data_IF_213126618767
#
_entry.id   IF_213126618767
#
_cell.length_a   1.000
_cell.length_b   1.000
_cell.length_c   1.000
_cell.angle_alpha   90.00
_cell.angle_beta   90.00
_cell.angle_gamma   90.00
#
_symmetry.space_group_name_H-M   'P 1'
#
loop_
_entity.id
_entity.type
_entity.pdbx_description
1 polymer ?
#
# COMPACT_ATOMS: atom_id res chain seq x y z
N UNK A 1 3.17 -16.34 15.30
CA UNK A 1 3.26 -16.57 13.14
C UNK A 1 4.22 -17.60 13.18
N UNK A 2 4.02 -18.11 12.24
CA UNK A 2 4.93 -19.05 11.69
C UNK A 2 6.65 -18.85 11.06
N UNK A 3 7.84 -19.37 11.92
CA UNK A 3 9.11 -19.22 10.86
C UNK A 3 8.82 -19.07 9.45
N UNK A 4 9.84 -17.96 8.96
CA UNK A 4 9.60 -18.45 7.21
C UNK A 4 10.69 -19.17 6.87
N UNK A 5 11.45 -18.91 6.11
CA UNK A 5 12.56 -19.79 5.38
C UNK A 5 13.85 -18.76 5.52
N UNK A 6 13.88 -17.68 6.87
CA UNK A 6 14.86 -17.09 7.03
C UNK A 6 14.87 -16.89 9.24
N UNK A 7 13.94 -17.43 10.03
CA UNK A 7 13.58 -18.04 10.47
C UNK A 7 12.57 -17.24 11.42
N UNK A 8 12.37 -16.81 12.58
CA UNK A 8 11.42 -15.93 12.79
C UNK A 8 10.78 -14.74 12.23
N UNK A 9 9.83 -14.60 12.34
CA UNK A 9 8.99 -13.11 11.42
C UNK A 9 8.13 -12.60 12.57
N UNK A 10 8.04 -11.04 12.63
CA UNK A 10 7.10 -10.76 13.89
C UNK A 10 6.21 -9.64 12.71
N UNK A 11 5.11 -9.17 12.94
CA UNK A 11 4.74 -8.01 12.52
C UNK A 11 4.10 -6.93 13.51
N UNK A 12 3.85 -6.10 13.20
CA UNK A 12 3.19 -5.06 14.39
C UNK A 12 2.19 -4.07 14.39
N UNK A 13 0.79 -4.62 14.86
CA UNK A 13 -0.19 -3.95 15.14
C UNK A 13 -0.73 -2.73 15.37
N UNK A 14 -0.38 -1.40 15.20
CA UNK A 14 -0.78 -0.21 16.22
C UNK A 14 -1.79 -0.17 16.41
N UNK A 15 -2.40 0.25 17.33
CA UNK A 15 -3.55 0.63 17.06
C UNK A 15 -3.77 2.32 17.77
N UNK A 16 -4.80 3.06 17.36
CA UNK A 16 -5.12 4.46 17.61
C UNK A 16 -5.53 4.31 18.95
N UNK A 17 -5.42 5.13 20.00
CA UNK A 17 -5.78 5.34 21.46
C UNK A 17 -7.47 5.80 21.48
N UNK A 18 -8.09 4.92 21.76
CA UNK A 18 -9.79 5.29 22.16
C UNK A 18 -10.32 5.55 23.23
N UNK A 19 -10.67 6.25 23.82
CA UNK A 19 -11.48 6.11 25.22
C UNK A 19 -12.54 5.06 25.91
N UNK A 20 -13.51 5.35 23.55
CA UNK A 20 -14.48 4.85 23.74
C UNK A 20 -14.44 3.62 22.45
N UNK A 21 -14.74 2.25 22.52
CA UNK A 21 -14.52 1.47 21.36
C UNK A 21 -15.76 2.09 20.23
N UNK A 22 -15.39 1.90 19.36
CA UNK A 22 -15.94 1.75 17.97
C UNK A 22 -16.60 0.60 17.16
N UNK A 23 -18.02 0.47 16.95
CA UNK A 23 -18.01 -0.93 15.99
C UNK A 23 -17.78 -1.33 14.75
N UNK A 24 -17.11 0.11 14.57
CA UNK A 24 -16.58 0.30 12.90
C UNK A 24 -14.83 0.22 13.05
N UNK A 25 -14.09 -0.54 12.36
CA UNK A 25 -12.98 -0.63 12.34
C UNK A 25 -12.28 -0.08 11.10
N UNK A 26 -11.01 0.62 10.99
CA UNK A 26 -10.33 0.89 9.55
C UNK A 26 -9.10 0.22 9.74
N UNK A 27 -8.25 -0.95 9.19
CA UNK A 27 -7.34 -1.14 8.98
C UNK A 27 -6.77 -1.25 7.41
N UNK A 28 -5.28 0.08 8.26
CA UNK A 28 -4.39 0.44 6.67
C UNK A 28 -3.36 -0.67 7.19
N UNK A 29 -2.97 -0.29 5.47
CA UNK A 29 -1.37 -1.53 5.55
C UNK A 29 -0.73 -0.31 4.28
N UNK A 30 0.71 -0.37 4.59
CA UNK A 30 1.50 0.59 3.63
C UNK A 30 2.40 -0.25 2.92
N UNK A 31 3.21 0.46 2.09
CA UNK A 31 3.32 0.07 0.90
C UNK A 31 5.05 -0.17 1.06
N UNK A 32 5.73 -0.55 -0.05
CA UNK A 32 7.32 -0.92 -0.08
C UNK A 32 7.88 0.25 0.53
N UNK A 33 9.37 -0.39 1.22
CA UNK A 33 10.16 0.52 1.74
C UNK A 33 9.24 1.73 2.75
N UNK A 34 8.33 0.80 3.65
CA UNK A 34 7.04 2.07 4.45
C UNK A 34 7.15 1.27 5.69
N UNK A 35 6.37 2.04 6.54
CA UNK A 35 5.76 1.67 7.77
C UNK A 35 4.32 2.75 8.01
N UNK A 36 3.99 2.50 9.44
CA UNK A 36 2.96 3.63 9.27
C UNK A 36 3.49 4.53 10.03
N UNK A 37 3.45 6.34 9.47
CA UNK A 37 3.84 7.34 10.58
C UNK A 37 2.81 8.23 9.96
N UNK A 38 1.94 8.13 9.38
CA UNK A 38 0.78 9.20 9.20
C UNK A 38 -0.22 9.41 10.59
N UNK A 39 0.14 9.79 11.67
CA UNK A 39 -0.68 9.88 12.99
C UNK A 39 -1.91 10.71 12.20
N UNK A 40 -1.78 12.21 11.48
CA UNK A 40 -2.82 12.83 11.22
C UNK A 40 -3.93 12.09 10.47
N UNK A 41 -3.97 10.93 9.84
CA UNK A 41 -4.65 10.00 9.44
C UNK A 41 -5.50 9.43 10.05
N UNK A 42 -4.72 8.35 11.21
CA UNK A 42 -4.94 8.00 12.52
C UNK A 42 -6.15 8.69 12.78
N UNK A 43 -6.09 10.18 13.36
CA UNK A 43 -6.73 10.78 14.37
C UNK A 43 -7.91 11.13 13.18
N UNK A 44 -7.66 11.49 12.28
CA UNK A 44 -8.46 12.11 11.05
C UNK A 44 -9.75 11.05 11.51
N UNK A 45 -9.15 9.96 11.22
CA UNK A 45 -10.37 8.14 10.72
C UNK A 45 -10.53 8.33 12.54
N UNK A 46 -9.93 8.19 13.62
CA UNK A 46 -10.63 7.85 14.90
C UNK A 46 -12.02 9.63 15.30
N UNK A 47 -11.66 10.71 14.48
CA UNK A 47 -12.86 11.66 14.39
C UNK A 47 -14.25 10.66 14.16
N UNK A 48 -13.89 10.60 13.15
CA UNK A 48 -15.18 10.01 12.30
C UNK A 48 -15.49 8.82 12.81
N UNK A 49 -15.16 8.68 14.08
CA UNK A 49 -16.18 7.40 14.77
C UNK A 49 -16.04 5.96 14.51
N UNK A 50 -14.56 5.66 14.07
CA UNK A 50 -13.85 4.11 13.62
C UNK A 50 -12.47 4.46 13.95
N UNK A 51 -12.44 2.91 14.53
CA UNK A 51 -11.13 2.72 15.02
C UNK A 51 -9.84 2.58 14.05
N UNK A 52 -9.15 2.87 14.31
CA UNK A 52 -8.21 3.42 13.36
C UNK A 52 -7.12 1.75 13.98
N UNK A 53 -6.61 1.37 13.05
CA UNK A 53 -5.46 0.38 13.21
C UNK A 53 -4.25 0.69 11.46
N UNK A 54 -2.91 0.18 12.30
CA UNK A 54 -2.64 0.10 10.66
C UNK A 54 -1.47 -1.08 11.43
N UNK A 55 -1.20 -1.90 10.06
CA UNK A 55 0.02 -3.05 10.11
C UNK A 55 1.50 -2.73 9.53
N UNK A 56 2.40 -2.86 10.12
CA UNK A 56 3.67 -2.71 9.64
C UNK A 56 4.12 -4.23 9.60
N UNK A 57 3.93 -4.66 7.69
CA UNK A 57 4.07 -5.80 7.59
C UNK A 57 5.43 -6.41 7.94
N UNK A 58 5.90 -7.77 8.21
CA UNK A 58 6.89 -8.66 8.38
C UNK A 58 8.18 -7.85 7.09
N UNK A 59 9.12 -8.00 8.09
CA UNK A 59 10.29 -7.36 7.25
C UNK A 59 10.82 -5.75 6.69
N UNK A 60 9.55 -4.86 7.39
CA UNK A 60 8.85 -3.67 7.07
C UNK A 60 9.22 -3.10 8.39
N UNK A 61 9.25 -1.80 8.50
CA UNK A 61 9.08 -0.17 9.57
C UNK A 61 9.77 -1.87 10.95
N UNK A 62 8.75 -1.46 11.86
CA UNK A 62 8.79 -2.01 13.20
C UNK A 62 9.14 -3.39 13.64
N UNK A 63 8.86 -4.10 12.60
CA UNK A 63 8.42 -5.53 11.94
C UNK A 63 10.00 -6.21 11.59
N UNK A 64 11.05 -5.34 11.47
CA UNK A 64 12.48 -6.01 10.95
C UNK A 64 13.31 -6.53 12.12
N UNK A 65 13.46 -7.87 11.72
CA UNK A 65 14.08 -8.21 12.87
C UNK A 65 15.84 -8.34 12.32
N UNK A 66 16.89 -8.73 13.33
CA UNK A 66 18.29 -7.94 13.17
C UNK A 66 19.19 -9.01 12.17
N UNK A 67 18.17 -10.30 12.33
CA UNK A 67 18.90 -11.51 11.20
C UNK A 67 18.18 -11.48 10.06
N UNK A 68 17.64 -10.16 9.48
CA UNK A 68 16.32 -10.22 8.37
C UNK A 68 16.77 -9.33 6.82
N UNK A 69 16.43 -9.82 5.52
CA UNK A 69 16.86 -8.51 4.81
C UNK A 69 15.30 -7.76 4.60
N UNK A 70 15.34 -6.66 4.52
CA UNK A 70 14.39 -5.69 4.49
C UNK A 70 13.13 -6.28 3.20
N UNK A 71 12.09 -6.74 3.21
CA UNK A 71 11.03 -6.33 2.06
C UNK A 71 11.50 -7.93 1.78
N UNK A 72 12.41 -8.83 2.10
CA UNK A 72 12.49 -9.77 1.46
C UNK A 72 11.23 -10.94 1.72
N UNK A 73 11.15 -10.91 0.23
CA UNK A 73 9.43 -12.53 0.03
C UNK A 73 9.60 -13.26 -1.17
N UNK A 74 9.38 -14.03 -1.42
CA UNK A 74 9.06 -15.18 -2.42
C UNK A 74 7.62 -15.52 -2.84
N UNK A 75 6.92 -15.33 -2.00
CA UNK A 75 5.29 -15.51 -2.40
C UNK A 75 4.62 -14.39 -1.37
N UNK A 76 3.30 -13.84 -2.18
CA UNK A 76 2.84 -12.34 -1.23
C UNK A 76 2.07 -13.32 -0.66
N UNK A 77 1.38 -14.54 -0.63
CA UNK A 77 0.78 -14.80 0.22
C UNK A 77 1.30 -14.94 2.31
N UNK A 78 2.77 -15.05 1.92
CA UNK A 78 3.54 -15.30 2.62
C UNK A 78 3.06 -13.93 3.93
N UNK A 79 2.30 -12.81 3.34
CA UNK A 79 1.54 -11.50 4.48
C UNK A 79 0.60 -12.58 4.47
N UNK A 80 0.16 -13.07 4.51
CA UNK A 80 -1.96 -13.51 4.55
C UNK A 80 -2.21 -13.74 6.02
N UNK A 81 -0.75 -14.23 6.93
CA UNK A 81 -1.03 -14.43 8.38
C UNK A 81 -1.34 -13.76 9.10
N UNK A 82 -0.30 -12.82 8.89
CA UNK A 82 -0.22 -11.20 9.86
C UNK A 82 -2.17 -10.40 9.38
N UNK A 83 -1.83 -10.36 8.44
CA UNK A 83 -3.24 -9.72 7.99
C UNK A 83 -4.62 -10.27 8.36
N UNK A 84 -4.50 -11.56 8.37
CA UNK A 84 -5.64 -12.27 8.95
C UNK A 84 -5.57 -12.35 10.48
N UNK A 85 -4.61 -12.47 11.30
CA UNK A 85 -4.18 -12.26 12.75
C UNK A 85 -4.47 -10.59 13.12
N UNK A 86 -4.28 -9.64 12.40
CA UNK A 86 -4.84 -8.58 12.64
C UNK A 86 -6.57 -8.45 12.45
N UNK A 87 -6.80 -8.72 12.02
CA UNK A 87 -8.53 -8.58 11.04
C UNK A 87 -9.11 -9.63 12.50
N UNK A 88 -9.09 -10.28 12.80
CA UNK A 88 -9.02 -11.24 13.96
C UNK A 88 -9.01 -10.24 15.09
N UNK A 89 -7.74 -10.16 15.72
CA UNK A 89 -8.02 -9.08 16.52
C UNK A 89 -8.81 -7.87 16.60
N UNK A 90 -9.06 -7.15 15.73
CA UNK A 90 -9.61 -6.22 15.52
C UNK A 90 -11.37 -6.62 15.61
N UNK A 91 -11.79 -7.96 15.14
CA UNK A 91 -12.88 -8.41 16.26
C UNK A 91 -13.26 -8.49 17.32
N UNK A 92 -12.03 -9.35 17.38
CA UNK A 92 -11.98 -9.37 19.21
C UNK A 92 -12.07 -8.59 19.90
N UNK A 93 -11.53 -7.36 19.50
CA UNK A 93 -11.64 -5.95 20.05
C UNK A 93 -12.98 -5.15 19.74
N UNK A 94 -13.77 -5.93 19.20
CA UNK A 94 -15.44 -5.31 19.64
C UNK A 94 -15.74 -4.77 18.12
N UNK A 95 -15.09 -5.06 16.94
CA UNK A 95 -15.17 -4.31 15.68
C UNK A 95 -16.66 -5.09 14.73
N UNK A 96 -17.79 -4.43 14.41
CA UNK A 96 -18.67 -5.09 14.10
C UNK A 96 -18.29 -5.18 12.12
N UNK A 97 -18.25 -3.88 12.00
CA UNK A 97 -17.73 -3.27 10.42
C UNK A 97 -16.03 -3.06 10.36
N UNK A 98 -15.98 -3.74 9.45
CA UNK A 98 -14.09 -3.94 9.06
C UNK A 98 -14.08 -2.93 7.66
N UNK A 99 -13.48 -1.95 7.28
CA UNK A 99 -12.71 -1.53 6.43
C UNK A 99 -11.38 -1.49 6.10
N UNK A 100 -10.53 -2.07 5.25
CA UNK A 100 -9.94 -2.24 4.94
C UNK A 100 -9.04 -1.24 3.63
N UNK A 101 -8.13 -0.76 4.11
CA UNK A 101 -6.98 0.66 3.51
C UNK A 101 -6.07 0.44 3.20
N UNK A 102 -5.09 0.09 1.90
CA UNK A 102 -4.00 -0.15 1.50
C UNK A 102 -3.09 1.02 0.62
N UNK A 103 -2.28 1.12 0.44
CA UNK A 103 -1.04 1.88 -0.08
C UNK A 103 -0.30 0.71 -1.20
N UNK A 104 -0.55 1.41 -2.21
CA UNK A 104 0.52 0.62 -3.31
C UNK A 104 1.12 -0.65 -2.99
N UNK A 105 2.31 -1.34 -2.78
CA UNK A 105 2.27 -2.43 -2.36
C UNK A 105 1.48 -3.18 -1.35
N UNK A 106 1.02 -2.90 -0.39
CA UNK A 106 -0.04 -3.12 0.52
C UNK A 106 -1.17 -2.99 -0.68
N UNK A 107 -1.51 -2.53 -1.17
CA UNK A 107 -3.02 -2.68 -2.23
C UNK A 107 -2.51 -3.86 -3.03
N UNK A 108 -1.71 -4.02 -3.49
CA UNK A 108 -1.19 -5.43 -4.48
C UNK A 108 -2.08 -6.91 -3.29
N UNK A 109 -1.05 -6.89 -2.32
CA UNK A 109 -0.98 -7.85 -1.45
C UNK A 109 -2.46 -7.80 -0.85
N UNK A 110 -3.34 -6.62 -0.09
CA UNK A 110 -4.39 -6.92 0.32
C UNK A 110 -5.66 -7.45 -0.86
N UNK A 111 -5.04 -6.87 -1.85
CA UNK A 111 -6.22 -7.32 -3.20
C UNK A 111 -6.29 -8.91 -3.38
N UNK A 112 -4.75 -9.75 -3.10
CA UNK A 112 -4.76 -10.78 -3.49
C UNK A 112 -5.22 -11.35 -2.35
N UNK A 113 -4.73 -11.22 -0.87
CA UNK A 113 -5.37 -11.54 0.44
C UNK A 113 -7.27 -11.61 0.16
N UNK A 114 -8.09 -10.85 -0.06
CA UNK A 114 -9.28 -11.13 -0.03
C UNK A 114 -9.54 -11.60 -1.10
N UNK A 115 -9.04 -12.17 -2.77
CA UNK A 115 -9.27 -12.82 -3.32
C UNK A 115 -9.06 -14.13 -3.06
N UNK A 116 -8.19 -14.65 -2.61
CA UNK A 116 -7.60 -16.05 -1.97
C UNK A 116 -8.14 -16.48 -0.65
N UNK A 117 -9.23 -15.82 -0.22
CA UNK A 117 -9.44 -16.05 1.40
C UNK A 117 -10.91 -15.40 1.55
N UNK A 118 -11.85 -16.25 2.82
CA UNK A 118 -12.78 -16.05 2.49
C UNK A 118 -13.21 -15.13 3.49
N UNK A 119 -12.33 -14.15 3.92
CA UNK A 119 -11.95 -12.42 4.71
C UNK A 119 -13.19 -11.72 3.79
N UNK A 120 -13.33 -12.35 2.69
CA UNK A 120 -13.71 -10.83 1.85
C UNK A 120 -15.36 -10.67 2.27
N UNK A 121 -16.05 -11.40 2.86
CA UNK A 121 -16.90 -11.16 3.26
C UNK A 121 -17.27 -11.00 4.61
N UNK A 122 -16.58 -10.49 5.10
CA UNK A 122 -16.12 -10.00 6.69
C UNK A 122 -15.50 -8.12 6.13
N UNK A 123 -15.59 -7.45 5.10
CA UNK A 123 -14.80 -6.53 4.30
C UNK A 123 -15.74 -5.47 4.29
N UNK A 124 -16.55 -4.98 4.88
CA UNK A 124 -17.34 -3.67 4.41
C UNK A 124 -17.19 -2.71 3.12
N UNK A 125 -15.68 -2.41 3.08
CA UNK A 125 -15.30 -1.69 2.27
C UNK A 125 -13.88 -2.18 1.87
N UNK A 126 -13.60 -1.77 0.76
CA UNK A 126 -11.73 -1.36 0.52
C UNK A 126 -11.33 -0.54 -0.03
N UNK A 127 -10.74 0.41 0.60
CA UNK A 127 -9.70 1.32 -0.14
C UNK A 127 -8.73 1.28 -0.57
N UNK A 128 -8.47 1.95 -1.71
CA UNK A 128 -6.50 1.85 -2.03
C UNK A 128 -6.60 2.96 -2.43
N UNK A 129 -4.71 3.51 -2.09
CA UNK A 129 -4.43 4.64 -1.89
C UNK A 129 -3.23 4.08 -3.25
N UNK A 130 -3.38 5.02 -4.62
CA UNK A 130 -2.54 4.45 -5.39
C UNK A 130 -1.68 3.03 -5.46
N UNK A 131 -2.55 1.81 -5.90
CA UNK A 131 -2.23 0.73 -5.58
C UNK A 131 -0.92 -0.01 -6.77
N UNK A 132 -0.04 -0.67 -6.37
CA UNK A 132 0.61 -1.19 -7.09
C UNK A 132 0.59 -2.49 -8.05
N UNK A 133 -0.41 -1.85 -9.15
CA UNK A 133 -0.88 -3.41 -10.08
C UNK A 133 -0.32 -3.65 -11.03
N UNK A 134 0.98 -2.78 -11.64
CA UNK A 134 2.06 -2.74 -12.72
C UNK A 134 3.32 -1.87 -12.04
N UNK A 135 4.69 -2.33 -12.82
CA UNK A 135 5.94 -2.08 -12.87
C UNK A 135 5.66 -0.62 -14.00
N UNK A 136 6.28 0.65 -13.56
CA UNK A 136 6.44 0.96 -14.62
C UNK A 136 7.53 1.19 -15.39
N UNK A 137 7.70 0.06 -16.27
CA UNK A 137 8.42 -0.22 -16.94
C UNK A 137 7.96 0.08 -18.54
N UNK A 138 9.55 0.44 -18.92
CA UNK A 138 8.96 0.08 -20.82
C UNK A 138 8.62 -1.04 -21.16
N UNK A 139 8.13 -1.33 -22.38
CA UNK A 139 7.24 -2.17 -23.19
C UNK A 139 8.71 -3.19 -23.40
N UNK A 140 9.64 -3.28 -23.33
CA UNK A 140 10.56 -4.02 -23.90
C UNK A 140 10.81 -4.71 -22.70
N UNK A 141 11.40 -3.49 -21.53
CA UNK A 141 12.00 -4.07 -20.09
C UNK A 141 11.06 -4.99 -19.70
N UNK A 142 9.46 -5.11 -19.56
CA UNK A 142 8.44 -5.77 -19.10
C UNK A 142 8.41 -7.41 -19.62
N UNK A 143 8.78 -7.17 -21.17
CA UNK A 143 8.42 -8.36 -21.79
C UNK A 143 9.43 -9.32 -22.35
N UNK A 144 10.49 -8.78 -21.87
CA UNK A 144 11.60 -9.77 -22.47
C UNK A 144 12.81 -9.53 -20.95
N UNK A 145 13.10 -8.59 -20.20
CA UNK A 145 13.97 -8.30 -19.03
C UNK A 145 13.27 -9.03 -17.54
N UNK A 146 11.71 -8.27 -17.51
CA UNK A 146 11.51 -9.20 -16.21
C UNK A 146 10.97 -10.81 -16.89
N UNK A 147 10.46 -11.24 -17.99
CA UNK A 147 10.21 -12.40 -17.69
C UNK A 147 11.61 -13.56 -17.24
N UNK A 148 13.00 -13.10 -18.09
CA UNK A 148 14.31 -13.68 -17.64
C UNK A 148 14.67 -13.79 -16.35
N UNK A 149 14.70 -12.25 -15.61
CA UNK A 149 14.72 -12.23 -14.41
C UNK A 149 14.18 -13.08 -13.34
N UNK A 150 12.67 -13.28 -13.70
CA UNK A 150 11.45 -13.53 -13.07
C UNK A 150 11.96 -14.91 -12.81
N UNK A 151 12.58 -15.65 -13.92
CA UNK A 151 12.86 -17.11 -14.18
C UNK A 151 14.02 -17.29 -13.66
N UNK A 152 14.97 -17.27 -13.48
CA UNK A 152 15.94 -17.41 -12.71
C UNK A 152 16.23 -17.35 -10.96
N UNK A 153 14.81 -16.76 -10.74
CA UNK A 153 14.17 -16.23 -9.22
C UNK A 153 14.07 -17.83 -8.39
N UNK A 154 13.96 -18.75 -9.28
CA UNK A 154 14.03 -20.18 -8.82
C UNK A 154 14.77 -21.03 -7.97
N UNK A 155 16.06 -20.19 -9.17
CA UNK A 155 16.75 -20.94 -8.41
C UNK A 155 17.79 -20.26 -7.05
N UNK A 156 17.76 -18.89 -7.23
CA UNK A 156 18.36 -17.97 -6.79
C UNK A 156 17.64 -16.81 -6.21
N UNK A 157 16.61 -16.73 -5.19
CA UNK A 157 15.93 -16.08 -5.28
C UNK A 157 16.13 -14.73 -4.17
N UNK A 158 17.09 -15.00 -3.03
CA UNK A 158 17.55 -13.61 -2.66
C UNK A 158 19.17 -13.06 -3.52
N UNK A 159 19.37 -13.13 -4.18
CA UNK A 159 20.10 -12.39 -5.65
C UNK A 159 19.98 -11.02 -5.67
N UNK A 160 20.45 -10.03 -5.47
CA UNK A 160 20.17 -8.59 -5.52
C UNK A 160 20.04 -8.46 -7.15
N UNK A 161 19.29 -7.52 -7.56
CA UNK A 161 19.48 -7.37 -9.27
C UNK A 161 19.69 -6.06 -9.54
N UNK A 162 19.15 -4.89 -8.35
CA UNK A 162 19.69 -3.82 -8.40
C UNK A 162 20.23 -3.26 -7.60
N UNK A 163 21.17 -2.55 -7.80
CA UNK A 163 22.16 -1.48 -6.47
C UNK A 163 21.31 -0.74 -5.82
N UNK A 164 22.66 -0.77 -4.56
CA UNK A 164 21.61 0.21 -3.52
C UNK A 164 22.39 1.64 -4.11
N UNK A 165 21.03 2.47 -4.02
CA UNK A 165 21.29 3.93 -4.39
C UNK A 165 21.39 4.65 -3.20
N UNK A 166 22.72 5.43 -3.03
CA UNK A 166 23.32 5.99 -2.14
C UNK A 166 22.86 7.61 -1.49
N UNK A 167 22.36 7.84 -2.68
CA UNK A 167 21.50 9.08 -3.18
C UNK A 167 19.82 9.25 -2.98
N UNK A 168 19.09 10.05 -1.99
CA UNK A 168 17.50 10.27 -1.86
C UNK A 168 16.99 10.50 -3.09
N UNK A 169 15.84 9.14 -3.13
CA UNK A 169 15.20 9.30 -3.90
C UNK A 169 14.64 10.75 -4.73
N UNK A 170 13.35 10.87 -6.25
CA UNK A 170 13.21 11.79 -6.20
C UNK A 170 11.73 12.17 -5.69
N UNK A 171 10.78 10.81 -5.26
CA UNK A 171 10.20 10.61 -4.53
C UNK A 171 10.03 10.95 -2.93
N UNK A 172 11.24 10.36 -2.27
CA UNK A 172 11.88 10.98 -0.88
C UNK A 172 11.86 12.48 -0.64
N UNK A 173 12.40 12.84 -1.42
CA UNK A 173 12.21 14.16 -1.72
C UNK A 173 11.39 15.36 -1.59
N UNK A 174 10.31 14.47 -2.17
CA UNK A 174 8.68 15.17 -2.73
C UNK A 174 8.05 14.78 -1.08
N UNK A 175 8.70 14.41 -0.25
CA UNK A 175 7.99 14.16 1.30
C UNK A 175 8.94 14.34 2.44
N UNK A 176 9.73 14.15 2.48
CA UNK A 176 10.88 14.90 3.77
C UNK A 176 10.62 16.51 3.74
N UNK A 177 10.70 17.12 5.11
CA UNK A 177 10.81 18.59 4.90
C UNK A 177 12.20 19.27 5.09
N UNK A 178 13.60 18.05 5.50
CA UNK A 178 14.94 18.56 4.88
C UNK A 178 15.29 18.51 3.37
N UNK A 179 14.28 17.87 2.25
CA UNK A 179 14.44 18.45 1.08
C UNK A 179 12.92 19.30 0.95
N UNK A 180 12.17 18.79 0.38
CA UNK A 180 11.03 19.42 -0.69
C UNK A 180 9.74 19.12 -0.11
N UNK A 181 9.63 18.56 0.74
CA UNK A 181 8.31 18.11 1.41
C UNK A 181 7.73 18.67 2.41
N UNK A 182 6.57 18.45 3.15
CA UNK A 182 6.25 18.93 4.67
C UNK A 182 6.13 18.16 5.73
N UNK A 183 7.05 16.64 5.18
CA UNK A 183 6.92 15.55 6.32
C UNK A 183 8.09 15.38 6.79
N UNK A 184 8.05 15.04 8.23
CA UNK A 184 9.42 14.23 8.53
C UNK A 184 8.81 12.45 9.08
N UNK A 185 10.08 11.90 8.87
CA UNK A 185 9.47 10.53 9.09
C UNK A 185 10.68 9.77 9.86
N UNK A 186 10.89 8.35 10.73
CA UNK A 186 11.70 7.67 10.73
C UNK A 186 13.34 6.92 9.60
N UNK A 187 13.91 8.11 9.55
CA UNK A 187 14.39 7.50 8.09
C UNK A 187 15.11 6.32 8.20
N UNK A 188 14.79 5.31 9.48
CA UNK A 188 15.93 4.07 9.68
C UNK A 188 14.60 2.84 9.44
N UNK A 189 13.48 3.51 9.25
CA UNK A 189 12.56 2.79 9.15
C UNK A 189 11.94 2.54 7.68
N UNK A 190 11.87 3.83 6.90
CA UNK A 190 11.42 4.11 5.80
C UNK A 190 12.85 4.78 5.31
N UNK A 191 13.50 4.01 4.63
CA UNK A 191 14.82 5.01 3.94
C UNK A 191 14.46 6.06 2.55
N UNK A 192 15.13 7.21 2.98
CA UNK A 192 15.43 7.99 1.50
C UNK A 192 15.75 7.67 0.31
N UNK A 193 16.46 6.79 -0.28
CA UNK A 193 16.96 5.93 -0.96
C UNK A 193 16.55 4.48 -1.19
N UNK A 194 16.93 4.04 -2.41
CA UNK A 194 16.16 2.66 -2.86
C UNK A 194 16.81 1.60 -2.45
N UNK A 195 16.02 0.83 -2.16
CA UNK A 195 16.42 -0.62 -1.73
C UNK A 195 16.72 -1.57 -2.84
N UNK A 196 17.94 -2.64 -2.36
CA UNK A 196 18.24 -3.82 -2.69
C UNK A 196 17.20 -4.35 -3.69
N UNK A 197 16.80 -4.72 -4.73
CA UNK A 197 15.48 -5.83 -5.04
C UNK A 197 16.36 -6.81 -5.41
N UNK A 198 15.47 -8.00 -4.86
CA UNK A 198 15.55 -9.04 -5.30
C UNK A 198 14.89 -9.82 -5.85
N UNK A 199 15.74 -11.26 -6.74
CA UNK A 199 14.91 -11.93 -7.64
C UNK A 199 13.75 -12.56 -6.85
N UNK A 200 13.47 -13.43 -5.82
CA UNK A 200 12.12 -13.67 -5.22
C UNK A 200 11.22 -12.97 -5.00
N UNK A 201 11.39 -11.55 -4.28
CA UNK A 201 10.54 -10.28 -4.38
C UNK A 201 10.05 -9.81 -5.71
N UNK A 202 10.74 -9.93 -7.18
CA UNK A 202 10.07 -9.08 -8.20
C UNK A 202 9.50 -10.46 -8.63
N UNK A 203 10.21 -11.50 -8.89
CA UNK A 203 8.59 -13.05 -9.16
C UNK A 203 7.90 -12.99 -8.03
N UNK A 204 7.65 -12.69 -6.75
CA UNK A 204 6.09 -12.78 -6.27
C UNK A 204 5.16 -11.75 -6.54
N UNK A 205 5.81 -10.71 -6.59
CA UNK A 205 5.24 -9.15 -7.23
C UNK A 205 4.75 -9.47 -9.12
N UNK A 206 5.35 -9.81 -9.58
CA UNK A 206 4.63 -10.33 -10.97
C UNK A 206 4.24 -11.13 -11.06
N UNK A 207 3.93 -12.12 -10.22
CA UNK A 207 2.85 -13.12 -10.12
C UNK A 207 1.57 -12.50 -9.84
N UNK A 208 1.68 -11.24 -8.74
CA UNK A 208 0.45 -11.04 -7.77
C UNK A 208 0.05 -9.91 -9.05
N UNK A 209 0.50 -9.03 -9.89
CA UNK A 209 0.22 -8.01 -11.28
C UNK A 209 -0.67 -9.01 -12.02
N UNK A 210 0.08 -10.16 -12.16
CA UNK A 210 -0.65 -11.00 -13.91
C UNK A 210 -2.21 -11.48 -13.29
N UNK A 211 -2.08 -11.48 -11.99
CA UNK A 211 -3.48 -11.88 -11.16
C UNK A 211 -4.58 -10.65 -11.38
N UNK A 212 -3.98 -9.41 -10.43
CA UNK A 212 -4.99 -8.88 -10.23
C UNK A 212 -5.49 -8.14 -11.98
N UNK A 213 -4.47 -8.19 -12.81
CA UNK A 213 -4.48 -7.56 -14.22
C UNK A 213 -5.84 -8.60 -15.20
N UNK A 214 -6.24 -9.67 -14.77
CA UNK A 214 -6.94 -10.73 -15.00
C UNK A 214 -8.34 -10.21 -14.49
N UNK A 215 -8.70 -9.57 -13.17
CA UNK A 215 -9.61 -9.53 -12.40
C UNK A 215 -10.08 -10.37 -11.43
N UNK A 216 -10.48 -9.82 -10.28
CA UNK A 216 -10.40 -9.97 -8.95
C UNK A 216 -11.73 -10.88 -8.60
N UNK A 217 -12.97 -10.17 -9.10
CA UNK A 217 -13.89 -10.66 -8.85
C UNK A 217 -14.25 -10.08 -7.07
N UNK A 218 -13.83 -9.37 -6.95
CA UNK A 218 -14.05 -8.72 -4.98
C UNK A 218 -16.11 -8.06 -5.28
N UNK A 219 -16.25 -8.53 -4.31
CA UNK A 219 -17.96 -8.50 -4.19
C UNK A 219 -18.27 -6.90 -3.34
N UNK A 220 -16.91 -6.49 -2.28
CA UNK A 220 -17.16 -5.65 -1.50
C UNK A 220 -17.43 -4.05 -2.24
N UNK A 221 -17.55 -2.98 -1.98
CA UNK A 221 -17.09 -1.88 -2.65
C UNK A 221 -16.02 -1.27 -2.46
N UNK A 222 -15.61 -0.82 -3.68
CA UNK A 222 -14.07 -0.29 -3.42
C UNK A 222 -13.69 0.87 -3.66
N UNK A 223 -13.20 1.80 -2.95
CA UNK A 223 -12.59 2.90 -3.06
C UNK A 223 -11.42 2.72 -3.53
N UNK A 224 -11.00 3.31 -5.22
CA UNK A 224 -9.94 3.43 -6.08
C UNK A 224 -9.64 5.08 -6.06
N UNK A 225 -8.12 4.95 -5.13
CA UNK A 225 -8.01 6.70 -5.43
C UNK A 225 -5.95 6.82 -6.32
N UNK A 226 -6.13 7.72 -6.95
CA UNK A 226 -4.61 7.85 -8.04
C UNK A 226 -4.79 9.11 -7.81
N UNK A 227 -3.35 9.92 -7.41
CA UNK A 227 -2.72 11.03 -8.58
C UNK A 227 -3.86 11.01 -9.91
N UNK A 228 -3.62 12.29 -10.66
CA UNK A 228 -4.18 12.36 -11.54
C UNK A 228 -3.33 12.51 -12.80
N UNK A 229 -2.00 12.82 -12.29
CA UNK A 229 -0.75 12.10 -13.62
C UNK A 229 0.49 11.36 -13.30
N UNK A 230 1.41 11.00 -13.32
CA UNK A 230 2.27 10.27 -13.37
C UNK A 230 3.82 11.06 -14.03
N UNK A 231 4.35 11.20 -13.25
CA UNK A 231 6.04 11.83 -14.10
C UNK A 231 6.98 10.93 -13.57
N UNK A 232 7.77 10.56 -14.96
CA UNK A 232 9.06 9.59 -14.66
C UNK A 232 10.35 11.03 -14.15
N UNK A 233 10.32 11.14 -13.11
CA UNK A 233 11.08 11.65 -12.16
C UNK A 233 12.89 11.34 -13.08
N UNK A 234 13.61 12.33 -13.44
CA UNK A 234 15.08 12.11 -13.42
C UNK A 234 15.97 13.56 -13.15
N UNK A 235 17.23 13.55 -13.59
CA UNK A 235 17.63 14.83 -12.71
C UNK A 235 17.54 15.70 -11.40
N UNK A 236 17.95 16.72 -11.79
CA UNK A 236 17.16 17.93 -10.32
C UNK A 236 16.34 17.82 -10.06
N UNK A 237 16.11 17.97 -8.83
CA UNK A 237 14.50 18.54 -8.25
C UNK A 237 13.77 19.79 -9.80
N UNK A 238 12.72 19.32 -9.47
CA UNK A 238 11.72 20.49 -10.02
C UNK A 238 10.28 19.89 -9.52
N UNK A 239 9.63 21.37 -9.28
CA UNK A 239 8.57 21.70 -8.42
C UNK A 239 7.15 20.78 -9.21
N UNK A 240 6.65 20.45 -10.09
CA UNK A 240 6.23 19.67 -10.83
C UNK A 240 6.36 18.03 -10.28
N UNK A 241 7.16 17.80 -9.23
CA UNK A 241 7.26 16.15 -8.99
C UNK A 241 7.06 16.33 -7.51
N UNK A 242 6.66 17.12 -7.01
CA UNK A 242 6.19 17.90 -5.91
C UNK A 242 3.80 17.79 -6.11
N UNK A 243 3.90 17.32 -7.38
CA UNK A 243 2.39 17.37 -7.69
C UNK A 243 2.00 16.49 -8.56
N UNK A 244 2.63 14.98 -8.05
CA UNK A 244 2.43 14.17 -9.38
C UNK A 244 2.57 12.71 -8.92
N UNK A 245 2.30 11.60 -8.96
CA UNK A 245 2.64 10.26 -8.65
C UNK A 245 4.57 9.22 -9.52
N UNK A 246 4.99 9.92 -8.83
CA UNK A 246 7.11 9.51 -9.13
C UNK A 246 7.24 7.99 -9.42
N UNK A 247 6.42 7.67 -8.74
CA UNK A 247 6.47 5.77 -8.89
C UNK A 247 5.77 4.98 -9.75
N UNK A 248 4.46 5.17 -9.91
CA UNK A 248 3.42 4.00 -10.93
C UNK A 248 3.15 5.06 -12.02
N UNK A 249 2.56 4.45 -13.03
CA UNK A 249 1.87 5.26 -14.10
C UNK A 249 0.12 5.14 -13.14
N UNK A 250 -0.07 6.38 -13.10
CA UNK A 250 -1.80 6.39 -13.19
C UNK A 250 -2.89 5.56 -14.14
N UNK A 251 -2.68 5.65 -15.19
CA UNK A 251 -3.40 4.86 -15.93
C UNK A 251 -3.56 3.31 -15.78
N UNK A 252 -2.39 3.28 -15.40
CA UNK A 252 -1.72 1.51 -14.89
C UNK A 252 -3.06 1.51 -13.92
N UNK A 253 -2.69 1.84 -12.69
CA UNK A 253 -3.76 2.03 -11.36
C UNK A 253 -5.05 2.28 -11.70
N UNK A 254 -5.56 2.78 -12.95
CA UNK A 254 -6.79 3.58 -12.85
C UNK A 254 -7.23 1.68 -13.87
N UNK A 255 -6.44 1.43 -14.58
CA UNK A 255 -6.72 0.60 -15.49
C UNK A 255 -7.03 -0.92 -14.88
N UNK A 256 -6.45 -1.18 -14.02
CA UNK A 256 -6.49 -2.59 -13.32
C UNK A 256 -7.27 -2.34 -12.32
N UNK A 257 -6.99 -1.18 -11.77
CA UNK A 257 -7.80 -1.04 -10.04
C UNK A 257 -9.32 -1.06 -10.43
N UNK A 258 -9.84 -0.60 -11.72
CA UNK A 258 -11.45 -0.94 -12.50
C UNK A 258 -11.55 -2.42 -12.60
N UNK A 259 -10.58 -3.39 -12.38
CA UNK A 259 -10.60 -4.69 -12.91
C UNK A 259 -11.50 -5.67 -11.48
N UNK A 260 -11.02 -5.11 -10.07
CA UNK A 260 -11.03 -6.03 -8.99
C UNK A 260 -12.25 -6.25 -8.88
N UNK A 261 -13.33 -5.31 -9.22
CA UNK A 261 -14.80 -6.03 -8.74
C UNK A 261 -15.94 -5.19 -9.35
N UNK A 262 -17.15 -5.37 -9.08
CA UNK A 262 -18.23 -4.67 -10.15
C UNK A 262 -18.37 -3.51 -9.55
N UNK A 263 -18.00 -2.76 -8.20
CA UNK A 263 -18.36 -1.81 -7.71
C UNK A 263 -17.21 -1.26 -7.08
N UNK A 264 -16.49 -0.39 -8.49
CA UNK A 264 -15.35 0.03 -8.43
C UNK A 264 -15.42 1.67 -8.44
N UNK A 265 -15.46 2.56 -7.53
CA UNK A 265 -15.41 4.32 -7.28
C UNK A 265 -14.33 4.56 -7.82
N UNK A 266 -13.64 4.92 -8.76
CA UNK A 266 -12.27 5.24 -9.02
C UNK A 266 -11.91 6.84 -9.27
N UNK A 267 -11.01 7.45 -8.39
CA UNK A 267 -10.71 9.06 -8.29
C UNK A 267 -9.42 9.36 -8.67
N UNK A 268 -9.43 10.27 -8.98
CA UNK A 268 -8.13 10.99 -9.73
C UNK A 268 -7.88 12.41 -8.61
N UNK A 269 -6.87 12.31 -7.68
CA UNK A 269 -6.44 13.17 -6.95
C UNK A 269 -5.56 14.20 -7.65
N UNK A 270 -6.02 15.62 -8.13
CA UNK A 270 -5.56 16.61 -8.65
C UNK A 270 -4.40 16.66 -7.94
N UNK A 271 -2.97 16.74 -8.46
CA UNK A 271 -1.74 17.22 -8.22
C UNK A 271 -0.95 16.11 -6.50
N UNK A 272 -1.78 15.21 -6.48
CA UNK A 272 -1.60 14.31 -5.31
C UNK A 272 -0.39 13.79 -5.91
N UNK A 273 0.49 13.11 -5.01
CA UNK A 273 1.66 12.63 -4.33
C UNK A 273 1.61 10.96 -4.84
N UNK A 274 2.28 10.26 -4.79
CA UNK A 274 1.99 8.69 -4.74
C UNK A 274 1.37 8.00 -3.32
N UNK A 275 1.59 8.52 -2.58
CA UNK A 275 1.21 8.13 -1.02
C UNK A 275 0.37 9.58 -1.04
N UNK A 276 -1.53 9.80 -1.78
CA UNK A 276 -2.00 10.96 -1.45
C UNK A 276 -2.37 11.70 -0.29
N UNK A 277 -1.89 10.83 1.35
CA UNK A 277 -2.46 10.96 2.46
C UNK A 277 -0.71 11.50 2.91
N UNK A 278 -0.10 11.51 1.87
CA UNK A 278 1.03 12.75 2.13
C UNK A 278 1.33 13.94 1.43
N UNK A 279 0.50 13.80 0.09
CA UNK A 279 0.38 15.22 -0.81
C UNK A 279 0.43 16.06 0.01
N UNK A 280 1.30 17.36 -0.75
CA UNK A 280 2.35 18.16 0.00
C UNK A 280 0.92 19.57 -0.53
N UNK A 281 0.84 19.68 -1.60
CA UNK A 281 -0.44 19.98 -2.01
C UNK A 281 -1.83 20.01 -1.32
N UNK A 282 -2.13 21.41 -0.47
CA UNK A 282 -3.17 21.19 0.87
C UNK A 282 -4.58 21.07 0.03
N UNK A 283 -4.55 21.45 -1.28
CA UNK A 283 -6.03 20.84 -1.62
C UNK A 283 -5.81 19.89 -2.17
N UNK A 284 -5.12 19.35 -2.44
CA UNK A 284 -4.97 17.41 -2.78
C UNK A 284 -5.02 16.65 -1.45
N UNK A 285 -4.60 17.40 -0.96
CA UNK A 285 -4.42 16.88 0.66
C UNK A 285 -6.05 16.45 1.35
N UNK A 286 -6.88 17.76 1.40
CA UNK A 286 -8.11 17.70 1.53
C UNK A 286 -8.87 17.39 0.58
N UNK A 287 -8.84 16.97 -0.17
CA UNK A 287 -9.65 16.43 -1.63
C UNK A 287 -9.29 14.57 -0.88
N UNK A 288 -8.41 14.10 -1.06
CA UNK A 288 -7.94 12.76 -0.14
C UNK A 288 -8.94 12.41 1.02
N UNK A 289 -9.20 13.29 1.91
CA UNK A 289 -9.74 12.82 2.53
C UNK A 289 -11.36 13.31 2.73
N UNK A 290 -11.48 14.45 1.97
CA UNK A 290 -12.99 14.46 1.37
C UNK A 290 -13.47 13.25 0.73
N UNK A 291 -12.65 12.80 -0.35
CA UNK A 291 -12.93 11.97 -0.99
C UNK A 291 -13.27 9.95 -0.15
N UNK A 292 -12.14 10.16 0.94
CA UNK A 292 -12.48 8.93 1.83
C UNK A 292 -13.92 8.93 2.55
N UNK A 293 -14.13 9.95 3.48
CA UNK A 293 -15.43 10.04 4.33
C UNK A 293 -16.53 10.35 3.09
N UNK A 294 -16.61 10.74 2.23
CA UNK A 294 -17.63 10.58 1.29
C UNK A 294 -17.89 9.29 1.11
N UNK A 295 -16.98 8.52 0.52
CA UNK A 295 -17.54 7.24 0.08
C UNK A 295 -17.77 6.18 1.35
N UNK A 296 -17.08 6.58 2.24
CA UNK A 296 -17.40 5.91 3.97
C UNK A 296 -19.04 6.30 4.01
N UNK A 297 -19.44 7.22 4.27
CA UNK A 297 -20.19 8.02 4.32
C UNK A 297 -21.90 7.32 3.61
N UNK A 298 -21.40 7.09 2.26
CA UNK A 298 -22.36 6.89 1.50
C UNK A 298 -22.95 5.30 1.62
N UNK A 299 -21.85 4.54 1.96
CA UNK A 299 -21.99 2.82 2.77
C UNK A 299 -23.08 2.68 3.49
N UNK A 300 -23.09 3.84 4.93
CA UNK A 300 -24.49 4.18 5.35
C UNK A 300 -25.96 4.55 4.86
N UNK A 301 -25.59 5.67 4.20
CA UNK A 301 -27.10 5.69 3.72
C UNK A 301 -27.85 5.40 2.63
N UNK A 302 -27.29 3.72 2.03
CA UNK A 302 -27.89 2.54 1.69
C UNK A 302 -28.30 1.20 2.11
N UNK A 303 -28.76 1.73 3.42
CA UNK A 303 -28.54 1.07 4.52
C UNK A 303 -30.19 0.99 5.31
N UNK A 304 -31.04 1.47 4.28
CA UNK A 304 -32.46 2.12 4.56
C UNK A 304 -33.42 1.49 3.18
N UNK A 305 -34.21 0.59 3.59
CA UNK A 305 -35.32 0.11 2.66
C UNK A 305 -36.37 0.99 2.78
#
# INVERSE_FOLDING_TARGET
MQDDYVGAVTATLIRHDRTTPSKRALLYVHGYNDYFFQAAMGDSIAQHGIDFYALDLRKYGRSILPHQDAFEVRDLREYYEELGAALKIIREEGAEEVYLMAHSTGGLITSLYLADTKNQDSIRAFILNSPFFDFNFSKAEEKIVLPLLTASAGIAPSKVISGVFKSPDLYAQSLLSRYHGPWDYDTRLKKDYGHPIRLGWLRAIRRGHKRVQRGLQLPMPILLMSSDKSIRAKGAWQEAFGKADLVLDVEDIQRYGKKLGPHVEAHRIPNGLHDLFLSSDSTAYATVYRTLFTFLDSLHSTSHP
#
